data_IF_428286376189
#
_entry.id   IF_428286376189
#
_cell.length_a   1.000
_cell.length_b   1.000
_cell.length_c   1.000
_cell.angle_alpha   90.00
_cell.angle_beta   90.00
_cell.angle_gamma   90.00
#
_symmetry.space_group_name_H-M   'P 1'
#
loop_
_entity.id
_entity.type
_entity.pdbx_description
1 polymer ?
#
# COMPACT_ATOMS: atom_id res chain seq x y z
N UNK A 1 67.02 -54.93 20.56
CA UNK A 1 66.03 -54.19 21.49
C UNK A 1 64.91 -53.79 20.80
N UNK A 2 63.92 -53.73 21.51
CA UNK A 2 62.40 -53.64 20.62
C UNK A 2 61.52 -52.54 20.09
N UNK A 3 60.72 -52.22 19.64
CA UNK A 3 60.21 -50.94 18.90
C UNK A 3 60.50 -49.68 18.52
N UNK A 4 59.80 -49.29 17.39
CA UNK A 4 58.90 -48.89 16.84
C UNK A 4 58.33 -48.80 15.84
N UNK A 5 57.60 -49.21 14.76
CA UNK A 5 57.31 -48.17 13.54
C UNK A 5 56.01 -46.90 14.13
N UNK A 6 56.48 -46.06 13.42
CA UNK A 6 55.23 -44.99 13.63
C UNK A 6 55.07 -44.04 11.59
N UNK A 7 54.26 -44.61 11.40
CA UNK A 7 53.11 -44.43 9.91
C UNK A 7 52.94 -42.96 9.55
N UNK A 8 53.58 -42.83 8.37
CA UNK A 8 53.59 -41.26 7.61
C UNK A 8 51.74 -40.93 8.17
N UNK A 9 51.44 -39.75 8.13
CA UNK A 9 50.73 -39.04 8.39
C UNK A 9 50.93 -38.19 7.34
N UNK A 10 49.87 -38.44 6.07
CA UNK A 10 49.65 -37.42 5.08
C UNK A 10 48.87 -36.41 5.39
N UNK A 11 49.27 -35.44 5.80
CA UNK A 11 48.68 -33.90 5.36
C UNK A 11 47.74 -33.26 4.66
N UNK A 12 46.65 -34.01 5.21
CA UNK A 12 45.06 -33.24 3.81
C UNK A 12 45.08 -31.94 3.75
N UNK A 13 45.80 -30.82 3.10
CA UNK A 13 44.99 -29.79 3.19
C UNK A 13 43.54 -29.55 2.58
N UNK A 14 42.95 -29.83 3.40
CA UNK A 14 41.54 -29.77 3.04
C UNK A 14 41.18 -28.18 2.67
N UNK A 15 41.21 -27.84 1.37
CA UNK A 15 40.58 -26.80 0.63
C UNK A 15 39.39 -26.81 1.18
N UNK A 16 38.80 -26.14 2.38
CA UNK A 16 37.04 -25.77 2.64
C UNK A 16 36.61 -24.58 1.20
N UNK A 17 35.80 -25.63 0.18
CA UNK A 17 35.35 -24.74 -0.70
C UNK A 17 34.67 -24.20 0.47
N UNK A 18 34.88 -22.77 0.19
CA UNK A 18 33.70 -21.62 0.57
C UNK A 18 32.57 -21.91 -0.31
N UNK A 19 31.26 -22.19 0.59
CA UNK A 19 30.13 -22.45 0.10
C UNK A 19 29.64 -21.19 -0.66
N UNK A 20 29.74 -20.88 -1.54
CA UNK A 20 29.55 -19.85 -2.09
C UNK A 20 28.11 -19.27 -2.02
N UNK A 21 27.48 -18.41 -1.26
CA UNK A 21 26.31 -18.44 -0.12
C UNK A 21 25.47 -18.17 -1.50
N UNK A 22 24.58 -18.91 -2.10
CA UNK A 22 23.79 -19.17 -3.72
C UNK A 22 22.68 -17.71 -3.51
N UNK A 23 22.41 -17.21 -2.68
CA UNK A 23 21.84 -15.73 -2.28
C UNK A 23 22.96 -14.44 -2.64
N UNK A 24 23.98 -14.38 -1.95
CA UNK A 24 25.59 -13.39 -2.83
C UNK A 24 25.69 -13.61 -4.01
N UNK A 25 26.22 -14.59 -4.51
CA UNK A 25 25.91 -14.89 -5.98
C UNK A 25 24.61 -14.18 -6.85
N UNK A 26 23.79 -14.44 -6.69
CA UNK A 26 22.24 -14.20 -7.56
C UNK A 26 22.54 -12.19 -7.72
N UNK A 27 21.69 -12.09 -8.80
CA UNK A 27 21.76 -10.87 -9.55
C UNK A 27 21.10 -9.98 -8.45
N UNK A 28 21.08 -8.81 -8.58
CA UNK A 28 20.21 -7.81 -7.47
C UNK A 28 18.49 -7.49 -8.17
N UNK A 29 18.67 -7.70 -9.93
CA UNK A 29 17.03 -7.92 -10.34
C UNK A 29 16.63 -8.94 -9.56
N UNK A 30 16.98 -9.79 -9.23
CA UNK A 30 15.94 -11.40 -8.95
C UNK A 30 15.86 -10.66 -7.09
N UNK A 31 16.89 -10.61 -6.25
CA UNK A 31 16.63 -9.83 -4.94
C UNK A 31 15.46 -8.86 -4.91
N UNK A 32 15.42 -7.50 -5.94
CA UNK A 32 14.53 -6.51 -6.06
C UNK A 32 13.28 -7.29 -6.50
N UNK A 33 13.20 -8.18 -6.77
CA UNK A 33 11.83 -8.51 -7.67
C UNK A 33 11.19 -9.21 -6.55
N UNK A 34 12.29 -10.39 -5.38
CA UNK A 34 11.57 -11.42 -4.34
C UNK A 34 10.90 -9.83 -3.59
N UNK A 35 11.63 -8.37 -3.19
CA UNK A 35 11.30 -7.36 -1.94
C UNK A 35 10.05 -7.21 -2.76
N UNK A 36 9.79 -6.89 -4.38
CA UNK A 36 8.88 -6.21 -4.63
C UNK A 36 7.55 -7.40 -4.01
N UNK A 37 7.26 -8.13 -4.45
CA UNK A 37 6.61 -9.39 -4.22
C UNK A 37 6.17 -9.46 -2.40
N UNK A 38 7.27 -9.48 -1.73
CA UNK A 38 7.30 -9.34 -0.09
C UNK A 38 6.70 -8.18 0.74
N UNK A 39 6.79 -6.47 -0.37
CA UNK A 39 6.66 -5.73 -0.11
C UNK A 39 4.96 -5.26 -0.19
N UNK A 40 4.76 -6.38 -1.20
CA UNK A 40 2.88 -6.59 -1.37
C UNK A 40 2.23 -6.60 -0.94
N UNK A 41 2.61 -7.65 0.01
CA UNK A 41 2.50 -8.84 0.72
C UNK A 41 1.78 -9.23 2.05
N UNK A 42 3.30 -8.17 2.66
CA UNK A 42 2.99 -8.15 4.26
C UNK A 42 1.73 -8.04 5.26
N UNK A 43 1.81 -8.28 6.02
CA UNK A 43 0.59 -8.18 6.96
C UNK A 43 0.85 -7.21 7.72
N UNK A 44 2.25 -6.53 7.93
CA UNK A 44 2.59 -5.86 8.83
C UNK A 44 3.93 -4.96 8.39
N UNK A 45 4.54 -3.56 8.80
CA UNK A 45 5.74 -2.65 8.41
C UNK A 45 6.61 -3.51 9.48
N UNK A 46 6.47 -4.16 10.54
CA UNK A 46 7.80 -5.25 11.43
C UNK A 46 8.13 -6.17 10.42
N UNK A 47 7.19 -6.99 9.52
CA UNK A 47 7.59 -7.94 9.12
C UNK A 47 8.86 -7.80 8.11
N UNK A 48 8.52 -6.61 7.36
CA UNK A 48 9.02 -6.33 5.98
C UNK A 48 10.45 -5.52 6.21
N UNK A 49 10.45 -4.99 7.76
CA UNK A 49 11.81 -4.05 8.26
C UNK A 49 12.68 -5.28 8.76
N UNK A 50 12.09 -6.62 9.13
CA UNK A 50 12.71 -7.84 9.59
C UNK A 50 13.76 -8.24 8.75
N UNK A 51 12.90 -8.27 7.57
CA UNK A 51 13.59 -8.87 6.18
C UNK A 51 15.07 -7.89 5.61
N UNK A 52 14.43 -6.76 5.66
CA UNK A 52 15.23 -5.61 5.14
C UNK A 52 16.75 -5.96 6.74
N UNK A 53 16.83 -5.76 7.72
CA UNK A 53 18.25 -6.32 8.81
C UNK A 53 18.42 -7.31 8.41
N UNK A 54 18.16 -8.46 7.77
CA UNK A 54 18.59 -9.90 8.37
C UNK A 54 19.76 -10.02 7.47
N UNK A 55 20.09 -9.15 6.32
CA UNK A 55 21.82 -8.32 5.98
C UNK A 55 21.55 -7.01 5.23
N UNK A 56 22.63 -7.10 5.12
CA UNK A 56 23.36 -5.67 4.64
C UNK A 56 22.82 -5.61 3.02
N UNK A 57 22.77 -6.84 1.70
CA UNK A 57 22.32 -6.20 0.91
C UNK A 57 20.88 -6.73 1.10
N UNK A 58 20.29 -7.05 1.48
CA UNK A 58 18.60 -6.95 1.33
C UNK A 58 18.12 -5.45 2.37
N UNK A 59 18.80 -4.83 2.98
CA UNK A 59 18.98 -3.24 3.50
C UNK A 59 19.24 -2.25 2.47
N UNK A 60 19.92 -2.42 1.92
CA UNK A 60 20.41 -1.93 0.51
C UNK A 60 19.10 -1.74 -0.65
N UNK A 61 18.89 -2.85 -1.00
CA UNK A 61 17.93 -3.25 -1.88
C UNK A 61 16.68 -3.15 -1.60
N UNK A 62 16.04 -2.85 -0.49
CA UNK A 62 15.02 -2.71 0.29
C UNK A 62 14.36 -1.17 -0.10
N UNK A 63 15.39 -0.32 0.01
CA UNK A 63 14.95 1.35 -0.05
C UNK A 63 15.40 0.94 -2.54
N UNK A 64 15.22 0.22 -2.61
CA UNK A 64 15.15 0.59 -4.38
C UNK A 64 13.58 1.09 -4.56
N UNK A 65 13.21 2.12 -5.94
CA UNK A 65 12.69 2.37 -5.96
C UNK A 65 11.53 1.60 -6.49
N UNK A 66 11.50 0.92 -7.06
CA UNK A 66 10.63 -0.71 -7.51
C UNK A 66 10.12 -0.95 -6.44
N UNK A 67 10.88 -1.81 -5.08
CA UNK A 67 10.59 -2.21 -4.19
C UNK A 67 9.32 -1.08 -3.56
N UNK A 68 10.21 0.09 -3.34
CA UNK A 68 8.95 1.20 -2.47
C UNK A 68 8.02 1.74 -2.90
N UNK A 69 7.86 1.61 -4.65
CA UNK A 69 6.59 2.18 -5.04
C UNK A 69 5.84 0.75 -5.04
N UNK A 70 6.37 -0.77 -4.91
CA UNK A 70 5.48 -1.58 -4.42
C UNK A 70 4.51 -1.97 -3.45
N UNK A 71 5.41 -0.57 -2.49
CA UNK A 71 4.79 -1.26 -0.77
C UNK A 71 3.69 -1.07 -0.53
N UNK A 72 2.50 -2.13 0.18
CA UNK A 72 1.60 -2.05 0.76
C UNK A 72 1.36 -1.22 1.76
N UNK A 73 -0.29 -0.76 1.69
CA UNK A 73 -0.73 -0.86 3.12
C UNK A 73 -0.22 -0.78 4.15
N UNK A 74 -0.57 -2.24 4.24
CA UNK A 74 0.27 -2.66 5.52
C UNK A 74 1.98 -2.11 6.24
N UNK A 75 2.74 -2.33 4.96
CA UNK A 75 3.70 -2.35 5.42
C UNK A 75 4.33 -0.65 5.53
N UNK A 76 3.09 0.63 4.91
CA UNK A 76 3.36 1.97 5.14
C UNK A 76 2.24 2.03 6.50
N UNK A 77 1.86 0.73 7.09
CA UNK A 77 1.37 1.64 8.40
C UNK A 77 2.20 1.79 9.59
N UNK A 78 1.91 2.74 9.94
CA UNK A 78 2.79 3.59 11.02
C UNK A 78 1.83 4.51 11.67
N UNK A 79 1.53 3.44 12.82
CA UNK A 79 0.36 4.08 13.93
C UNK A 79 0.93 5.36 14.71
N UNK A 80 -0.06 6.61 14.91
CA UNK A 80 0.36 8.16 15.33
C UNK A 80 1.52 7.91 16.60
N UNK A 81 0.99 6.81 17.65
CA UNK A 81 2.02 6.69 18.74
C UNK A 81 3.96 6.37 18.27
N UNK A 82 3.62 5.62 17.30
CA UNK A 82 5.29 5.10 16.39
C UNK A 82 6.06 5.83 15.49
N UNK A 83 5.24 6.83 15.53
CA UNK A 83 5.50 7.93 14.22
C UNK A 83 7.11 8.52 14.92
N UNK A 84 8.12 8.03 13.82
CA UNK A 84 9.66 9.12 14.42
C UNK A 84 10.01 9.56 13.05
N UNK A 85 10.87 10.08 12.81
CA UNK A 85 11.81 10.96 11.77
C UNK A 85 11.88 9.94 10.53
N UNK A 86 12.51 8.75 11.00
CA UNK A 86 13.00 7.64 10.00
C UNK A 86 11.24 7.22 9.08
N UNK A 87 10.70 6.91 9.90
CA UNK A 87 9.16 6.73 9.47
C UNK A 87 8.51 7.41 8.83
N UNK A 88 8.97 9.09 8.43
CA UNK A 88 8.59 10.16 7.78
C UNK A 88 9.59 9.96 6.67
N UNK A 89 11.07 9.61 6.86
CA UNK A 89 12.20 9.72 5.67
C UNK A 89 11.42 8.59 5.05
N UNK A 90 11.31 7.34 5.54
CA UNK A 90 10.58 5.84 4.80
C UNK A 90 9.29 6.36 3.81
N UNK A 91 8.54 7.42 4.48
CA UNK A 91 7.07 7.64 3.54
C UNK A 91 7.54 8.50 2.81
N UNK A 92 8.40 9.59 3.06
CA UNK A 92 9.11 10.21 1.41
C UNK A 92 9.72 9.73 0.80
N UNK A 93 10.70 8.88 1.11
CA UNK A 93 11.37 7.26 0.09
C UNK A 93 10.01 7.05 -0.83
N UNK A 94 8.62 6.43 -0.59
CA UNK A 94 7.89 5.89 -1.40
C UNK A 94 6.96 7.10 -2.02
N UNK A 95 6.54 8.18 -1.44
CA UNK A 95 6.15 9.22 -2.63
C UNK A 95 6.97 9.50 -3.61
N UNK A 96 8.70 9.42 -3.29
CA UNK A 96 9.75 9.81 -4.25
C UNK A 96 9.27 8.40 -5.65
N UNK A 97 9.51 7.39 -5.35
CA UNK A 97 9.18 5.81 -5.70
C UNK A 97 8.13 6.38 -6.56
N UNK A 98 6.85 6.85 -6.12
CA UNK A 98 5.67 7.36 -6.84
C UNK A 98 4.39 6.47 -6.14
N UNK A 99 4.97 5.61 -4.99
CA UNK A 99 4.35 4.80 -4.37
C UNK A 99 2.66 5.64 -4.24
N UNK A 100 1.34 4.90 -4.47
CA UNK A 100 -0.16 5.45 -4.80
C UNK A 100 -0.58 5.82 -3.04
N UNK A 101 -0.41 4.74 -2.03
CA UNK A 101 -0.81 4.19 -0.55
C UNK A 101 0.52 6.07 -0.05
N UNK A 102 1.00 5.62 -0.54
CA UNK A 102 2.53 6.86 0.68
C UNK A 102 2.22 8.17 -0.25
N UNK A 103 1.61 8.79 -0.87
CA UNK A 103 1.12 9.71 -1.73
C UNK A 103 0.02 10.32 -0.60
N UNK A 104 -1.62 9.11 -0.89
CA UNK A 104 -2.43 9.39 0.18
C UNK A 104 -2.07 9.83 1.72
N UNK A 105 -1.09 8.78 2.36
CA UNK A 105 -0.74 9.14 3.90
C UNK A 105 -0.09 10.41 4.18
N UNK A 106 1.10 10.45 3.18
CA UNK A 106 1.43 11.70 3.61
C UNK A 106 0.63 13.00 3.21
N UNK A 107 -0.31 12.70 2.42
CA UNK A 107 -0.87 14.12 1.62
C UNK A 107 -2.25 13.77 3.02
N UNK A 108 -2.76 13.07 3.48
CA UNK A 108 -3.49 13.13 5.28
C UNK A 108 -3.01 13.68 6.20
N UNK A 109 -1.69 13.30 6.42
CA UNK A 109 -1.36 13.80 7.13
C UNK A 109 -0.72 15.34 7.15
N UNK A 110 -0.65 15.90 5.96
CA UNK A 110 -0.16 16.95 5.69
C UNK A 110 -1.79 17.92 5.81
N UNK A 111 -2.30 17.53 5.31
CA UNK A 111 -3.81 17.72 5.22
C UNK A 111 -4.57 18.23 6.87
N UNK A 112 -4.71 17.33 7.32
CA UNK A 112 -5.13 17.11 8.43
C UNK A 112 -4.34 17.35 9.89
N UNK A 113 -3.20 17.21 10.11
CA UNK A 113 -1.97 17.61 10.55
C UNK A 113 -1.16 18.43 10.96
N UNK A 114 -0.87 18.32 9.85
CA UNK A 114 0.41 20.30 9.69
C UNK A 114 -0.21 21.08 8.58
N UNK A 115 -1.54 21.59 9.07
CA UNK A 115 -2.46 22.64 8.49
C UNK A 115 -1.73 23.27 6.99
N UNK A 116 -1.17 22.24 6.40
CA UNK A 116 -0.49 21.98 4.88
C UNK A 116 -1.60 21.97 3.89
N UNK A 117 -2.89 22.54 3.84
CA UNK A 117 -4.43 21.70 2.70
C UNK A 117 -3.66 21.57 1.61
N UNK A 118 -3.27 22.61 0.62
CA UNK A 118 -2.79 22.80 -0.34
C UNK A 118 -1.95 21.51 -0.70
N UNK A 119 -0.49 21.49 -0.45
CA UNK A 119 0.17 20.17 -0.44
C UNK A 119 -0.17 18.77 -0.03
N UNK A 120 -1.25 19.01 0.99
CA UNK A 120 -2.10 17.64 1.15
C UNK A 120 -2.85 17.66 0.43
N UNK A 121 -3.73 17.78 -0.09
CA UNK A 121 -4.89 17.83 -1.18
C UNK A 121 -3.63 17.85 -2.59
N UNK A 122 -2.35 18.10 -2.94
CA UNK A 122 -2.24 17.71 -4.32
C UNK A 122 -1.12 16.34 -4.04
N UNK A 123 -0.87 16.15 -2.97
CA UNK A 123 -0.06 14.64 -3.24
C UNK A 123 -1.76 13.56 -2.95
N UNK A 124 -2.69 14.18 -2.54
CA UNK A 124 -3.95 13.40 -2.57
C UNK A 124 -4.52 12.61 -4.19
N UNK A 125 -4.28 14.00 -5.15
CA UNK A 125 -4.63 14.14 -6.76
C UNK A 125 -3.79 13.12 -7.03
N UNK A 126 -2.05 13.03 -6.86
CA UNK A 126 -1.49 12.02 -7.41
C UNK A 126 -1.94 10.75 -6.95
N UNK A 127 -2.46 10.50 -5.83
CA UNK A 127 -2.62 9.02 -5.69
C UNK A 127 -4.27 8.85 -6.47
N UNK A 128 -5.14 9.65 -6.46
CA UNK A 128 -6.39 9.45 -7.33
C UNK A 128 -5.91 9.24 -8.56
N UNK A 129 -5.08 9.90 -9.30
CA UNK A 129 -4.69 9.84 -10.22
C UNK A 129 -4.30 7.85 -10.87
N UNK A 130 -3.70 7.54 -9.78
CA UNK A 130 -3.39 6.37 -9.78
C UNK A 130 -4.62 5.26 -8.94
N UNK A 131 -5.61 5.61 -9.71
CA UNK A 131 -7.16 4.92 -8.88
C UNK A 131 -7.17 4.84 -7.45
N UNK A 132 -6.25 5.51 -6.57
CA UNK A 132 -6.33 5.28 -5.09
C UNK A 132 -7.57 5.89 -4.37
N UNK A 133 -8.39 4.21 -3.86
CA UNK A 133 -9.86 4.70 -3.99
C UNK A 133 -10.00 5.26 -2.64
N UNK A 134 -9.50 5.24 -1.29
CA UNK A 134 -9.43 6.24 -0.43
C UNK A 134 -9.40 7.66 -0.81
N UNK A 135 -8.38 7.98 -2.06
CA UNK A 135 -7.78 9.14 -2.29
C UNK A 135 -8.82 9.98 -2.76
N UNK A 136 -8.81 9.47 -3.70
CA UNK A 136 -10.67 10.12 -4.55
C UNK A 136 -12.12 10.41 -3.94
N UNK A 137 -12.00 9.22 -2.62
CA UNK A 137 -13.43 9.26 -1.49
C UNK A 137 -13.07 10.95 -0.61
N UNK A 138 -11.82 10.88 -0.69
CA UNK A 138 -11.35 12.03 0.65
C UNK A 138 -10.96 13.22 -0.16
N UNK A 139 -10.78 13.22 -1.62
CA UNK A 139 -11.03 14.59 -1.94
C UNK A 139 -12.41 14.61 -2.60
N UNK A 140 -12.99 14.03 -3.03
CA UNK A 140 -14.83 13.85 -2.83
C UNK A 140 -15.29 15.12 -1.54
N UNK A 141 -14.94 14.49 -0.51
CA UNK A 141 -15.59 14.67 1.02
C UNK A 141 -14.39 16.39 1.00
N UNK A 142 -13.44 16.75 0.51
CA UNK A 142 -12.97 17.91 0.55
C UNK A 142 -13.39 18.95 -0.29
N UNK A 143 -13.85 18.79 -1.82
CA UNK A 143 -15.09 19.13 -2.55
C UNK A 143 -16.47 19.54 -1.93
N UNK A 144 -16.76 18.95 -0.84
CA UNK A 144 -18.14 18.98 -0.61
C UNK A 144 -18.09 20.04 0.26
N UNK A 145 -16.83 19.66 1.70
CA UNK A 145 -16.59 20.52 2.72
C UNK A 145 -16.49 22.23 2.04
N UNK A 146 -15.91 22.31 1.05
CA UNK A 146 -14.89 23.30 1.08
C UNK A 146 -13.77 23.39 2.00
N UNK A 147 -13.09 22.32 1.90
CA UNK A 147 -11.96 22.65 3.01
C UNK A 147 -10.65 22.95 2.43
N UNK A 148 -10.62 23.03 1.24
CA UNK A 148 -8.83 22.60 0.27
C UNK A 148 -8.14 23.58 0.46
N UNK A 149 -8.56 25.03 1.36
CA UNK A 149 -7.73 26.44 1.87
C UNK A 149 -7.93 27.43 0.13
N UNK A 150 -8.93 27.10 -0.40
CA UNK A 150 -9.20 28.54 -1.48
C UNK A 150 -10.70 28.69 -1.29
N UNK A 151 -11.36 30.20 -1.48
CA UNK A 151 -11.85 31.11 -1.06
C UNK A 151 -13.25 30.53 -1.70
N UNK A 152 -13.18 29.44 -2.36
CA UNK A 152 -14.34 29.17 -3.52
C UNK A 152 -14.28 27.45 -3.29
N UNK A 153 -13.40 26.71 -2.40
CA UNK A 153 -13.48 25.61 -2.69
C UNK A 153 -14.60 24.60 -2.40
N UNK A 154 -16.15 24.78 -2.35
CA UNK A 154 -17.27 23.98 -2.50
C UNK A 154 -17.47 23.91 -4.18
N UNK A 155 -17.15 22.44 -4.45
CA UNK A 155 -17.53 21.99 -6.01
C UNK A 155 -18.13 20.61 -6.03
N UNK A 156 -19.31 20.77 -5.70
CA UNK A 156 -20.68 19.37 -6.05
C UNK A 156 -20.39 18.63 -7.14
N UNK A 157 -19.62 19.24 -8.40
CA UNK A 157 -20.11 18.48 -9.53
C UNK A 157 -18.53 17.80 -9.29
N UNK A 158 -17.40 18.31 -9.19
CA UNK A 158 -16.11 17.87 -8.85
C UNK A 158 -16.43 16.76 -7.59
N UNK A 159 -17.09 16.81 -6.62
CA UNK A 159 -17.41 16.17 -5.36
C UNK A 159 -17.88 15.14 -6.17
N UNK A 160 -19.16 14.59 -6.59
CA UNK A 160 -20.29 14.14 -7.26
C UNK A 160 -18.84 12.88 -8.49
N UNK A 161 -17.99 13.91 -9.03
CA UNK A 161 -17.53 13.46 -10.17
C UNK A 161 -16.22 12.02 -9.55
N UNK A 162 -15.91 12.36 -8.44
CA UNK A 162 -14.80 11.54 -7.38
C UNK A 162 -15.46 10.71 -7.10
N UNK A 163 -16.71 11.19 -6.57
CA UNK A 163 -17.32 10.05 -5.62
C UNK A 163 -17.92 9.02 -6.44
N UNK A 164 -18.46 9.27 -8.24
CA UNK A 164 -18.33 8.55 -8.93
C UNK A 164 -17.23 7.58 -9.54
N UNK A 165 -15.88 8.14 -9.73
CA UNK A 165 -15.32 7.35 -10.14
C UNK A 165 -14.55 6.40 -8.55
N UNK A 166 -14.87 6.56 -7.39
CA UNK A 166 -14.60 5.62 -6.34
C UNK A 166 -15.69 4.44 -6.20
N UNK A 167 -17.11 4.88 -6.38
CA UNK A 167 -18.47 4.03 -6.71
C UNK A 167 -17.48 2.93 -7.63
N UNK A 168 -17.56 3.48 -8.56
CA UNK A 168 -16.95 2.57 -9.87
C UNK A 168 -15.75 1.22 -9.26
N UNK A 169 -14.83 2.04 -8.42
CA UNK A 169 -13.94 1.05 -8.03
C UNK A 169 -14.48 0.40 -6.94
N UNK A 170 -15.97 0.58 -6.27
CA UNK A 170 -16.24 -0.53 -5.49
C UNK A 170 -16.21 -0.07 -4.28
N UNK A 171 -16.31 1.24 -3.98
CA UNK A 171 -15.89 2.29 -2.53
C UNK A 171 -17.45 2.03 -2.28
N UNK A 172 -18.09 1.47 -1.04
CA UNK A 172 -19.19 1.71 -0.51
C UNK A 172 -19.72 2.91 -0.27
N UNK A 173 -19.35 3.89 0.55
CA UNK A 173 -19.41 4.89 0.95
C UNK A 173 -19.57 6.01 0.02
N UNK A 174 -18.54 5.73 -1.18
CA UNK A 174 -18.98 6.78 -2.02
C UNK A 174 -20.15 6.80 -2.92
N UNK A 175 -20.40 5.10 -3.10
CA UNK A 175 -21.85 4.63 -3.95
C UNK A 175 -23.07 5.51 -3.12
N UNK A 176 -22.80 5.39 -1.70
CA UNK A 176 -23.97 6.20 -0.78
C UNK A 176 -24.14 7.34 -0.80
N UNK A 177 -22.89 7.89 -0.95
CA UNK A 177 -22.72 9.64 -1.36
C UNK A 177 -23.56 9.71 -2.84
N UNK A 178 -23.43 9.33 -3.73
CA UNK A 178 -23.77 9.49 -4.92
C UNK A 178 -25.35 9.41 -5.48
N UNK A 179 -25.72 8.11 -4.50
CA UNK A 179 -26.62 7.71 -4.68
C UNK A 179 -27.74 9.17 -3.88
N UNK A 180 -27.52 9.95 -2.82
CA UNK A 180 -27.96 10.56 -1.93
C UNK A 180 -27.85 11.95 -2.93
N UNK A 181 -27.11 12.32 -3.98
CA UNK A 181 -26.47 12.84 -4.82
C UNK A 181 -27.64 13.25 -6.02
N UNK A 182 -27.66 12.03 -6.39
CA UNK A 182 -29.06 11.53 -7.70
C UNK A 182 -30.51 11.53 -6.85
N UNK A 183 -30.87 11.42 -5.32
CA UNK A 183 -31.72 11.31 -5.53
C UNK A 183 -32.22 13.11 -4.93
N UNK A 184 -31.29 14.16 -4.60
CA UNK A 184 -31.61 15.01 -4.71
C UNK A 184 -31.22 16.10 -5.55
N UNK A 185 -30.24 15.76 -6.44
CA UNK A 185 -30.01 16.52 -7.45
C UNK A 185 -28.63 17.65 -6.66
N UNK A 186 -28.10 17.15 -5.82
CA UNK A 186 -26.60 17.72 -5.53
C UNK A 186 -25.37 17.25 -6.57
N UNK A 187 -25.08 18.36 -7.24
CA UNK A 187 -23.60 18.22 -8.37
C UNK A 187 -24.26 17.60 -9.20
N UNK A 188 -25.07 17.16 -9.48
CA UNK A 188 -25.55 15.94 -10.49
C UNK A 188 -27.03 16.38 -10.79
N UNK A 189 -27.15 16.01 -12.15
CA UNK A 189 -29.31 16.02 -12.47
C UNK A 189 -29.49 14.58 -11.59
N UNK A 190 -30.78 14.97 -10.95
CA UNK A 190 -31.29 14.33 -10.30
C UNK A 190 -31.95 12.95 -11.07
N UNK A 191 -31.78 12.00 -10.51
CA UNK A 191 -31.86 10.28 -11.26
C UNK A 191 -32.57 9.45 -10.13
N UNK A 192 -33.00 9.24 -9.49
CA UNK A 192 -33.27 8.09 -8.62
C UNK A 192 -33.17 6.70 -8.87
N UNK A 193 -34.11 6.94 -10.32
CA UNK A 193 -34.03 5.20 -10.93
C UNK A 193 -32.30 4.58 -10.54
N UNK A 194 -31.33 5.88 -10.97
CA UNK A 194 -29.60 4.86 -11.39
C UNK A 194 -29.44 5.65 -9.95
N UNK A 195 -29.81 6.09 -9.32
CA UNK A 195 -28.90 5.78 -7.64
C UNK A 195 -29.41 4.75 -6.77
N UNK A 196 -30.99 4.03 -6.91
CA UNK A 196 -31.29 3.05 -6.17
C UNK A 196 -30.51 1.74 -7.20
N UNK A 197 -30.07 1.44 -8.73
CA UNK A 197 -29.30 0.82 -9.29
C UNK A 197 -27.94 0.56 -8.58
N UNK A 198 -26.99 1.74 -8.17
CA UNK A 198 -25.90 1.82 -7.50
C UNK A 198 -26.11 0.94 -6.01
N UNK A 199 -26.98 1.20 -5.40
CA UNK A 199 -27.02 1.11 -3.98
C UNK A 199 -27.00 -0.65 -4.13
N UNK A 200 -28.33 -1.05 -4.95
CA UNK A 200 -28.55 -3.00 -4.75
C UNK A 200 -27.10 -3.20 -5.60
N UNK A 201 -26.26 -2.61 -6.24
CA UNK A 201 -24.87 -2.92 -6.50
C UNK A 201 -23.64 -3.08 -5.15
N UNK A 202 -23.63 -1.79 -4.40
CA UNK A 202 -23.02 -2.01 -3.60
C UNK A 202 -23.63 -2.83 -2.41
N UNK A 203 -24.85 -3.28 -2.11
CA UNK A 203 -25.18 -4.01 -1.01
C UNK A 203 -24.60 -5.59 -1.44
N UNK A 204 -25.24 -5.56 -3.00
CA UNK A 204 -24.94 -7.02 -3.40
C UNK A 204 -23.13 -7.32 -3.61
N UNK A 205 -22.08 -6.19 -3.45
CA UNK A 205 -20.64 -6.55 -3.82
C UNK A 205 -20.35 -6.37 -2.13
N UNK A 206 -20.75 -5.58 -1.28
CA UNK A 206 -20.38 -5.66 0.38
C UNK A 206 -21.16 -7.46 0.65
N UNK A 207 -22.23 -7.76 0.69
CA UNK A 207 -22.48 -9.33 0.84
C UNK A 207 -21.45 -10.24 0.31
N UNK A 208 -20.84 -10.23 -0.94
CA UNK A 208 -20.61 -11.27 -1.69
C UNK A 208 -18.60 -11.22 -0.91
N UNK A 209 -18.41 -9.95 -0.54
CA UNK A 209 -16.58 -9.98 0.19
C UNK A 209 -16.92 -10.18 1.75
N UNK A 210 -18.59 -10.10 2.08
CA UNK A 210 -18.62 -10.73 3.76
C UNK A 210 -18.47 -12.69 3.58
N UNK A 211 -19.22 -13.29 2.59
CA UNK A 211 -18.99 -14.14 1.89
C UNK A 211 -17.91 -15.16 1.60
N UNK A 212 -17.27 -14.56 0.60
CA UNK A 212 -15.96 -14.79 0.29
C UNK A 212 -15.08 -15.93 0.87
N UNK A 213 -14.71 -15.00 2.35
CA UNK A 213 -13.84 -15.37 2.92
C UNK A 213 -14.39 -16.44 3.69
N UNK A 214 -15.32 -16.80 4.02
CA UNK A 214 -16.33 -18.14 4.33
C UNK A 214 -15.89 -19.58 3.57
N UNK A 215 -15.91 -19.18 1.76
CA UNK A 215 -15.83 -20.46 1.28
C UNK A 215 -14.37 -20.94 0.92
N UNK A 216 -13.42 -19.76 1.22
CA UNK A 216 -11.86 -20.25 1.15
C UNK A 216 -11.65 -21.21 2.20
N UNK A 217 -12.09 -21.26 3.14
CA UNK A 217 -11.87 -21.59 4.91
C UNK A 217 -12.75 -23.05 4.56
N UNK A 218 -14.10 -23.25 4.07
CA UNK A 218 -14.38 -24.85 3.73
C UNK A 218 -13.51 -25.25 3.01
N UNK A 219 -12.98 -25.43 2.25
CA UNK A 219 -12.14 -26.06 1.20
C UNK A 219 -10.40 -26.38 1.65
N UNK A 220 -10.01 -26.12 2.24
CA UNK A 220 -8.81 -25.83 3.71
C UNK A 220 -9.65 -27.41 4.80
N UNK A 221 -10.61 -27.52 4.91
CA UNK A 221 -11.05 -28.58 5.91
C UNK A 221 -10.97 -29.84 5.11
N UNK A 222 -11.48 -30.05 4.24
CA UNK A 222 -11.98 -31.27 2.78
C UNK A 222 -10.61 -31.78 2.13
N UNK A 223 -9.22 -31.28 2.21
CA UNK A 223 -8.19 -32.16 1.60
C UNK A 223 -6.96 -32.04 2.97
#
# INVERSE_FOLDING_TARGET
>A
MTKKLCEGEVVHHGRRRRRSDLFESSPDEIVISILCNLSSTFSSSSDFVTVLLTCKRLNKLGVHPLVLSNACSETLAVGAKNWSDEAHRFLKLCVNAGNKEAYYTLGMIRFCCLQNRGSGASLMVKAAIKSHVPALYSLALIQFNGSGGLKNDKDLRAEVALCARAAFLGHADAIRELWHCLQDGYGVRKNVEEGRRLLVQANAHELSCIFHPFQLNRRRHHN
#
